data_IF_093141165415
#
_entry.id   IF_093141165415
#
_cell.length_a   1.000
_cell.length_b   1.000
_cell.length_c   1.000
_cell.angle_alpha   90.00
_cell.angle_beta   90.00
_cell.angle_gamma   90.00
#
_symmetry.space_group_name_H-M   'P 1'
#
loop_
_entity.id
_entity.type
_entity.pdbx_description
1 polymer ?
#
# COMPACT_ATOMS: atom_id res chain seq x y z
N UNK A 1 5.48 -27.59 32.54
CA UNK A 1 5.77 -27.37 31.28
C UNK A 1 4.94 -25.88 31.01
N UNK A 2 5.75 -24.66 31.30
CA UNK A 2 5.44 -23.30 31.17
C UNK A 2 4.92 -23.07 29.67
N UNK A 3 3.24 -22.55 30.09
CA UNK A 3 2.69 -21.67 28.78
C UNK A 3 3.60 -20.71 28.93
N UNK A 4 4.16 -20.52 27.94
CA UNK A 4 4.68 -19.31 26.89
C UNK A 4 3.44 -18.98 26.49
N UNK A 5 3.12 -17.57 26.98
CA UNK A 5 1.96 -16.79 26.47
C UNK A 5 2.72 -16.30 24.86
N UNK A 6 2.60 -16.65 24.48
CA UNK A 6 3.32 -15.88 22.96
C UNK A 6 2.18 -14.76 22.90
N UNK A 7 3.12 -13.54 23.24
CA UNK A 7 3.16 -12.34 22.26
C UNK A 7 2.68 -12.02 21.11
N UNK A 8 1.14 -12.08 21.13
CA UNK A 8 1.36 -12.06 19.56
C UNK A 8 1.70 -11.07 19.05
N UNK A 9 2.49 -11.48 17.63
CA UNK A 9 2.88 -10.43 16.80
C UNK A 9 2.13 -9.62 15.86
N UNK A 10 2.58 -8.75 15.24
CA UNK A 10 2.15 -7.77 14.75
C UNK A 10 0.52 -7.81 14.14
N UNK A 11 0.70 -8.13 13.25
CA UNK A 11 -0.61 -8.87 12.51
C UNK A 11 -1.21 -9.84 13.07
N UNK A 12 -0.88 -10.24 13.66
CA UNK A 12 -0.91 -12.26 14.22
C UNK A 12 -2.55 -12.59 13.71
N UNK A 13 -2.20 -13.63 13.11
CA UNK A 13 -3.19 -14.58 12.76
C UNK A 13 -3.49 -15.78 13.81
N UNK A 14 -4.30 -16.39 14.67
CA UNK A 14 -4.44 -17.12 16.11
C UNK A 14 -4.06 -18.77 15.37
N UNK A 15 -4.43 -20.01 15.11
CA UNK A 15 -4.12 -21.09 14.84
C UNK A 15 -4.99 -21.38 14.11
N UNK A 16 -6.04 -20.97 13.17
CA UNK A 16 -6.55 -20.81 12.27
C UNK A 16 -5.51 -20.00 11.46
N UNK A 17 -5.52 -20.16 9.67
CA UNK A 17 -4.81 -19.85 8.71
C UNK A 17 -5.99 -19.47 8.16
N UNK A 18 -7.29 -18.93 8.59
CA UNK A 18 -8.64 -18.50 7.68
C UNK A 18 -9.67 -17.80 8.25
N UNK A 19 -9.39 -16.59 9.14
CA UNK A 19 -9.51 -16.11 9.79
C UNK A 19 -10.62 -16.79 11.17
N UNK A 20 -11.47 -15.91 11.80
CA UNK A 20 -12.37 -16.40 12.50
C UNK A 20 -13.72 -16.77 12.46
N UNK A 21 -14.07 -17.78 12.71
CA UNK A 21 -15.84 -17.98 12.88
C UNK A 21 -16.64 -17.21 14.03
N UNK A 22 -18.17 -17.57 13.87
CA UNK A 22 -18.85 -16.68 13.94
C UNK A 22 -18.63 -16.35 16.21
N UNK A 23 -18.97 -15.18 16.14
CA UNK A 23 -18.74 -14.32 17.75
C UNK A 23 -19.21 -14.93 18.56
N UNK A 24 -20.39 -15.59 18.66
CA UNK A 24 -20.63 -16.43 19.75
C UNK A 24 -19.49 -17.83 19.52
N UNK A 25 -18.73 -18.39 18.63
CA UNK A 25 -18.60 -19.55 18.77
C UNK A 25 -16.65 -19.05 19.35
N UNK A 26 -15.85 -17.97 18.85
CA UNK A 26 -14.84 -17.55 19.27
C UNK A 26 -14.89 -16.56 20.63
N UNK A 27 -16.06 -16.19 21.23
CA UNK A 27 -16.20 -15.43 22.66
C UNK A 27 -17.93 -16.13 22.94
N UNK A 28 -17.54 -17.48 24.19
CA UNK A 28 -18.50 -17.88 23.92
C UNK A 28 -18.91 -17.26 25.61
N UNK A 29 -20.16 -16.99 25.29
CA UNK A 29 -20.56 -16.17 26.84
C UNK A 29 -20.20 -14.57 26.88
N UNK A 30 -20.23 -14.37 26.07
CA UNK A 30 -20.00 -12.50 25.67
C UNK A 30 -21.23 -12.12 24.63
N UNK A 31 -21.48 -11.24 24.76
CA UNK A 31 -22.63 -10.24 24.22
C UNK A 31 -22.19 -10.20 23.16
N UNK A 32 -23.31 -10.07 21.76
CA UNK A 32 -22.80 -9.20 20.82
C UNK A 32 -22.05 -7.84 21.35
N UNK A 33 -20.92 -7.46 20.45
CA UNK A 33 -21.04 -6.38 20.25
C UNK A 33 -21.87 -5.19 20.15
N UNK A 34 -22.08 -3.56 20.28
CA UNK A 34 -22.91 -2.91 20.34
C UNK A 34 -22.56 -2.13 19.44
N UNK A 35 -21.05 -1.45 18.96
CA UNK A 35 -20.49 -0.78 18.72
C UNK A 35 -20.71 -0.44 17.16
N UNK A 36 -20.92 1.24 16.47
CA UNK A 36 -21.40 1.13 15.35
C UNK A 36 -19.99 0.28 13.88
N UNK A 37 -19.13 -0.13 14.46
CA UNK A 37 -17.52 -0.38 13.46
C UNK A 37 -17.90 -1.69 13.34
N UNK A 38 -19.04 -2.57 14.17
CA UNK A 38 -18.59 -3.92 13.54
C UNK A 38 -20.26 -4.22 12.76
N UNK A 39 -19.90 -5.38 11.66
CA UNK A 39 -20.50 -5.72 10.85
C UNK A 39 -21.70 -6.84 11.37
N UNK A 40 -23.05 -7.15 11.45
CA UNK A 40 -23.60 -8.14 11.84
C UNK A 40 -23.40 -8.91 11.33
N UNK A 41 -23.24 -9.20 10.25
CA UNK A 41 -23.12 -10.20 9.46
C UNK A 41 -21.70 -11.19 9.30
N UNK A 42 -20.83 -10.21 10.17
CA UNK A 42 -19.40 -11.28 10.11
C UNK A 42 -19.60 -11.53 11.30
N UNK A 43 -20.28 -10.88 12.41
CA UNK A 43 -20.54 -10.84 13.90
C UNK A 43 -20.76 -12.55 13.62
N UNK A 44 -22.18 -12.82 12.64
CA UNK A 44 -23.33 -14.27 12.44
C UNK A 44 -22.78 -15.49 12.19
N UNK A 45 -21.60 -15.10 10.84
CA UNK A 45 -21.00 -15.87 9.66
C UNK A 45 -19.42 -15.95 9.98
N UNK A 46 -19.10 -15.08 11.13
CA UNK A 46 -17.34 -15.45 10.95
C UNK A 46 -16.96 -14.35 9.87
N UNK A 47 -15.32 -14.08 10.09
CA UNK A 47 -14.62 -13.09 9.29
C UNK A 47 -13.85 -13.99 8.77
N UNK A 48 -13.71 -14.52 7.46
CA UNK A 48 -12.78 -14.82 6.52
C UNK A 48 -11.68 -13.63 5.96
N UNK A 49 -12.22 -12.39 5.89
CA UNK A 49 -11.12 -11.61 4.99
C UNK A 49 -9.90 -11.87 5.55
N UNK A 50 -9.00 -11.11 4.30
CA UNK A 50 -7.66 -11.05 4.33
C UNK A 50 -6.99 -9.44 5.04
N UNK A 51 -7.79 -9.29 6.77
CA UNK A 51 -7.33 -7.99 7.37
C UNK A 51 -6.79 -8.59 8.78
N UNK A 52 -5.73 -7.92 9.29
CA UNK A 52 -5.25 -7.63 10.77
C UNK A 52 -6.43 -8.54 11.88
N UNK A 53 -5.94 -8.84 12.53
CA UNK A 53 -7.25 -9.36 13.61
C UNK A 53 -8.13 -8.45 14.59
N UNK A 54 -7.25 -7.21 14.50
CA UNK A 54 -7.69 -6.13 15.61
C UNK A 54 -8.82 -5.30 14.40
N UNK A 55 -8.75 -5.93 12.53
CA UNK A 55 -10.01 -4.97 12.39
C UNK A 55 -11.27 -6.40 11.93
N UNK A 56 -11.33 -7.70 12.57
CA UNK A 56 -12.06 -8.57 12.64
C UNK A 56 -13.46 -8.13 13.11
N UNK A 57 -14.35 -8.45 12.03
CA UNK A 57 -15.52 -8.42 12.26
C UNK A 57 -16.38 -6.40 12.19
N UNK A 58 -15.26 -5.78 11.82
CA UNK A 58 -15.35 -4.71 11.07
C UNK A 58 -16.04 -4.29 10.13
N UNK A 59 -17.16 -3.48 9.49
CA UNK A 59 -17.43 -3.23 8.69
C UNK A 59 -16.37 -2.58 7.98
N UNK A 60 -16.26 -2.55 6.67
CA UNK A 60 -15.23 -2.23 5.47
C UNK A 60 -15.05 -0.30 6.04
N UNK A 61 -16.15 0.04 5.57
CA UNK A 61 -16.08 1.55 5.97
C UNK A 61 -15.27 2.13 6.92
N UNK A 62 -15.56 1.27 8.38
CA UNK A 62 -15.15 1.36 9.46
C UNK A 62 -13.56 1.07 9.55
N UNK A 63 -12.86 0.31 8.79
CA UNK A 63 -11.56 -0.47 8.65
C UNK A 63 -10.90 1.13 7.78
N UNK A 64 -11.82 1.43 6.69
CA UNK A 64 -11.31 2.58 5.98
C UNK A 64 -11.15 3.72 6.87
N UNK A 65 -12.55 4.42 7.33
CA UNK A 65 -12.24 5.22 8.22
C UNK A 65 -10.93 5.57 9.20
N UNK A 66 -10.95 4.45 10.12
CA UNK A 66 -9.94 4.41 10.91
C UNK A 66 -8.39 4.13 10.22
N UNK A 67 -8.33 3.59 9.06
CA UNK A 67 -6.68 4.00 8.40
C UNK A 67 -6.65 5.26 8.16
N UNK A 68 -7.91 5.69 7.41
CA UNK A 68 -7.64 7.52 7.05
C UNK A 68 -7.19 8.38 8.18
N UNK A 69 -7.25 8.01 9.98
CA UNK A 69 -6.33 8.14 11.05
C UNK A 69 -5.15 8.36 11.31
N UNK A 70 -4.50 7.51 10.27
CA UNK A 70 -3.05 7.13 10.55
C UNK A 70 -2.26 7.24 9.07
N UNK A 71 -2.90 7.50 7.76
CA UNK A 71 -2.28 7.42 6.38
C UNK A 71 -1.32 8.54 6.25
N UNK A 72 -0.11 8.23 5.43
CA UNK A 72 1.10 8.56 5.68
C UNK A 72 0.60 9.94 4.52
N UNK A 73 1.27 11.26 4.35
CA UNK A 73 1.33 11.73 3.31
C UNK A 73 2.12 11.60 2.18
N UNK A 74 2.10 9.68 2.08
CA UNK A 74 3.33 9.38 0.71
C UNK A 74 1.81 9.00 -0.14
N UNK A 75 2.07 9.29 -1.84
CA UNK A 75 1.02 8.96 -2.60
C UNK A 75 2.36 8.01 -3.56
N UNK A 76 1.46 6.82 -4.11
CA UNK A 76 2.32 6.30 -5.31
C UNK A 76 1.40 6.19 -6.44
N UNK A 77 1.96 6.34 -7.74
CA UNK A 77 1.80 6.34 -8.75
C UNK A 77 2.66 5.18 -9.83
N UNK A 78 1.58 4.54 -10.47
CA UNK A 78 2.69 3.40 -11.12
C UNK A 78 1.68 3.69 -12.78
N UNK A 79 2.41 3.43 -13.58
CA UNK A 79 2.09 3.54 -15.01
C UNK A 79 1.67 2.62 -15.79
N UNK A 80 0.42 2.07 -16.13
CA UNK A 80 -0.10 0.74 -16.52
C UNK A 80 -0.75 1.21 -18.01
N UNK A 81 0.53 0.95 -18.79
CA UNK A 81 0.05 1.52 -20.43
C UNK A 81 0.16 -0.05 -21.31
N UNK A 82 0.96 -0.93 -20.57
CA UNK A 82 1.41 -2.59 -21.37
C UNK A 82 0.87 -3.10 -20.52
N UNK A 83 1.03 -4.28 -19.08
CA UNK A 83 1.02 -4.70 -18.73
C UNK A 83 0.51 -4.22 -17.02
N UNK A 84 -0.34 -4.92 -16.84
CA UNK A 84 -0.80 -4.73 -14.96
C UNK A 84 -0.86 -5.17 -14.21
N UNK A 85 -0.02 -6.45 -14.51
CA UNK A 85 0.53 -7.68 -13.23
C UNK A 85 1.04 -7.20 -12.06
N UNK A 86 1.41 -6.25 -12.25
CA UNK A 86 2.48 -5.38 -10.67
C UNK A 86 1.02 -4.33 -10.02
N UNK A 87 0.03 -4.53 -10.50
CA UNK A 87 -0.26 -2.86 -10.08
C UNK A 87 -1.25 -3.69 -9.02
N UNK A 88 -1.78 -4.89 -9.01
CA UNK A 88 -2.05 -5.21 -7.89
C UNK A 88 -1.39 -5.96 -6.53
N UNK A 89 -0.23 -6.09 -6.71
CA UNK A 89 0.96 -5.94 -5.75
C UNK A 89 1.06 -4.53 -5.14
N UNK A 90 1.45 -3.47 -5.85
CA UNK A 90 1.26 -2.00 -5.38
C UNK A 90 0.50 -1.83 -4.63
N UNK A 91 -0.82 -2.01 -5.17
CA UNK A 91 -2.01 -1.74 -4.34
C UNK A 91 -2.11 -2.20 -2.82
N UNK A 92 -1.66 -3.74 -3.11
CA UNK A 92 -1.80 -4.38 -2.06
C UNK A 92 -0.34 -3.86 -0.81
N UNK A 93 0.32 -3.45 -1.27
CA UNK A 93 1.69 -2.78 -0.49
C UNK A 93 1.52 -1.36 0.18
N UNK A 94 0.56 -0.76 -0.38
CA UNK A 94 0.66 0.79 -0.17
C UNK A 94 -0.33 0.64 1.01
N UNK A 95 -1.63 -0.52 0.68
CA UNK A 95 -2.68 -0.63 2.06
C UNK A 95 -1.58 -1.12 3.07
N UNK A 96 -0.84 -2.04 3.49
CA UNK A 96 0.06 -2.67 4.32
C UNK A 96 0.64 -1.16 5.12
N UNK A 97 1.40 -0.17 4.51
CA UNK A 97 2.10 0.68 4.55
C UNK A 97 1.32 2.06 4.89
N UNK A 98 -0.13 1.69 4.93
CA UNK A 98 -0.78 3.08 4.97
C UNK A 98 -0.97 3.98 4.27
N UNK A 99 -0.03 4.07 2.94
CA UNK A 99 0.05 5.09 1.77
C UNK A 99 -1.09 5.86 1.71
N UNK A 100 -1.02 7.28 1.08
CA UNK A 100 -2.63 7.81 1.39
C UNK A 100 -3.25 6.98 0.49
N UNK A 101 -3.13 7.88 -1.06
CA UNK A 101 -3.44 7.16 -2.29
C UNK A 101 -2.81 6.31 -3.55
N UNK A 102 -3.28 5.47 -4.20
CA UNK A 102 -2.64 5.25 -5.12
C UNK A 102 -3.30 5.49 -6.52
N UNK A 103 -2.40 6.52 -7.61
CA UNK A 103 -2.88 6.64 -8.71
C UNK A 103 -2.42 5.50 -9.91
N UNK A 104 -3.43 5.03 -10.30
CA UNK A 104 -3.29 4.13 -11.70
C UNK A 104 -3.09 5.27 -12.56
N UNK A 105 -1.98 5.55 -13.63
CA UNK A 105 -1.74 6.14 -15.26
C UNK A 105 -2.13 5.47 -15.97
N UNK A 106 -2.66 5.90 -16.87
CA UNK A 106 -3.02 4.97 -18.29
C UNK A 106 -4.62 4.13 -18.41
N UNK A 107 -4.09 3.08 -18.45
CA UNK A 107 -5.23 2.43 -18.50
C UNK A 107 -6.06 1.98 -17.29
N UNK A 108 -7.70 2.34 -17.10
CA UNK A 108 -8.17 2.66 -16.36
C UNK A 108 -8.61 1.18 -15.60
N UNK A 109 -8.58 0.10 -16.72
CA UNK A 109 -8.99 -1.08 -15.89
C UNK A 109 -7.80 -1.71 -15.68
N UNK A 110 -7.32 -2.54 -14.44
CA UNK A 110 -6.29 -3.44 -14.31
C UNK A 110 -6.70 -4.50 -13.37
N UNK A 111 -5.42 -5.44 -13.91
CA UNK A 111 -5.97 -7.00 -12.81
C UNK A 111 -5.56 -6.93 -11.65
N UNK A 112 -6.52 -6.71 -10.82
CA UNK A 112 -6.97 -7.26 -9.51
C UNK A 112 -6.26 -8.24 -8.49
N UNK A 113 -5.82 -8.67 -9.15
CA UNK A 113 -5.62 -10.27 -8.59
C UNK A 113 -4.78 -10.42 -7.79
N UNK A 114 -3.57 -9.17 -7.65
CA UNK A 114 -2.83 -9.49 -7.09
C UNK A 114 -3.07 -8.53 -5.80
N UNK A 115 -3.95 -7.75 -5.39
CA UNK A 115 -4.57 -6.81 -4.60
C UNK A 115 -5.15 -7.35 -3.67
N UNK A 116 -5.39 -8.84 -3.81
CA UNK A 116 -6.34 -10.07 -2.63
C UNK A 116 -7.31 -9.41 -2.14
N UNK A 117 -8.00 -8.62 -3.08
CA UNK A 117 -8.97 -7.64 -2.53
C UNK A 117 -8.98 -6.55 -1.58
N UNK A 118 -7.45 -6.19 -1.67
CA UNK A 118 -7.24 -4.96 -0.88
C UNK A 118 -7.49 -3.79 -1.08
N UNK A 119 -7.59 -3.84 -2.64
CA UNK A 119 -8.08 -2.52 -3.81
C UNK A 119 -9.66 -2.04 -2.65
N UNK A 120 -10.56 -2.75 -1.94
CA UNK A 120 -11.60 -2.27 -1.28
C UNK A 120 -11.36 -1.43 -0.50
N UNK A 121 -10.15 -1.33 0.43
CA UNK A 121 -9.78 -0.79 1.48
C UNK A 121 -9.00 0.69 1.46
N UNK A 122 -7.96 0.69 -0.02
CA UNK A 122 -7.27 1.65 -0.03
C UNK A 122 -8.02 2.75 -1.19
N UNK A 123 -7.56 3.59 -1.03
CA UNK A 123 -7.76 4.66 -1.93
C UNK A 123 -6.80 4.73 -3.28
N UNK A 124 -7.72 4.75 -3.96
CA UNK A 124 -7.21 4.66 -6.09
C UNK A 124 -8.15 5.29 -6.63
N UNK A 125 -7.32 6.66 -7.17
CA UNK A 125 -7.39 7.72 -7.98
C UNK A 125 -6.73 6.84 -9.68
N UNK A 126 -7.45 7.61 -10.54
CA UNK A 126 -7.27 7.46 -11.77
C UNK A 126 -6.77 8.00 -12.66
N UNK A 127 -5.73 8.43 -13.47
CA UNK A 127 -5.71 9.42 -14.22
C UNK A 127 -5.22 8.77 -15.94
N UNK A 128 -5.41 9.77 -16.78
CA UNK A 128 -4.98 9.10 -17.75
C UNK A 128 -4.03 9.30 -18.52
N UNK A 129 -3.14 9.79 -18.40
CA UNK A 129 -1.87 9.74 -18.65
C UNK A 129 -0.77 10.86 -17.19
N UNK A 130 0.65 10.73 -17.82
CA UNK A 130 1.03 11.42 -16.85
C UNK A 130 1.36 12.94 -16.47
N UNK A 131 0.66 13.67 -17.39
CA UNK A 131 0.50 15.38 -17.01
C UNK A 131 -0.11 15.24 -16.25
N UNK A 132 -1.79 14.71 -16.19
CA UNK A 132 -2.72 15.41 -15.15
C UNK A 132 -2.41 14.77 -13.83
N UNK A 133 -1.76 13.57 -14.11
CA UNK A 133 -0.99 13.39 -12.47
C UNK A 133 -0.08 14.60 -11.96
N UNK A 134 0.84 14.60 -12.86
CA UNK A 134 1.67 16.18 -12.36
C UNK A 134 0.77 17.16 -12.04
N UNK A 135 0.14 17.22 -12.73
CA UNK A 135 -0.71 18.62 -12.09
C UNK A 135 -1.54 18.36 -11.39
N UNK A 136 -2.34 17.81 -10.89
CA UNK A 136 -2.89 17.21 -9.57
C UNK A 136 -1.82 17.33 -8.27
N UNK A 137 -0.92 16.42 -8.64
CA UNK A 137 0.17 16.13 -7.53
C UNK A 137 0.59 18.03 -7.04
N UNK A 138 1.27 18.43 -8.08
CA UNK A 138 1.31 20.45 -7.66
C UNK A 138 -0.07 21.07 -7.35
N UNK A 139 -0.60 20.58 -7.53
CA UNK A 139 -1.88 21.51 -6.94
C UNK A 139 -2.27 21.01 -5.34
N UNK A 140 -1.61 19.19 -5.29
CA UNK A 140 -2.15 18.95 -3.80
C UNK A 140 -0.91 19.22 -3.22
N UNK A 141 0.35 19.87 -3.34
CA UNK A 141 1.45 20.32 -2.74
C UNK A 141 2.46 19.05 -2.74
N UNK A 142 2.56 18.21 -3.26
CA UNK A 142 3.00 16.70 -3.63
C UNK A 142 4.33 16.79 -4.35
N UNK A 143 5.49 17.02 -3.78
CA UNK A 143 6.99 16.50 -4.38
C UNK A 143 6.71 15.06 -4.55
N UNK A 144 7.54 15.12 -6.05
CA UNK A 144 6.86 14.10 -7.06
C UNK A 144 8.43 13.44 -7.29
N UNK A 145 8.89 12.53 -6.43
CA UNK A 145 10.11 11.85 -6.68
C UNK A 145 9.75 10.54 -7.64
N UNK A 146 10.55 10.32 -9.03
CA UNK A 146 10.65 9.14 -9.96
C UNK A 146 11.23 8.24 -9.49
N UNK A 147 11.01 7.04 -9.51
CA UNK A 147 12.13 5.77 -8.98
C UNK A 147 12.29 4.82 -10.65
N UNK A 148 13.51 5.23 -11.02
CA UNK A 148 14.24 4.40 -12.28
C UNK A 148 15.51 4.51 -12.04
N UNK A 149 15.67 3.73 -13.48
CA UNK A 149 17.40 3.18 -13.09
C UNK A 149 17.99 4.03 -14.11
N UNK A 150 17.61 5.29 -14.74
CA UNK A 150 18.17 5.99 -15.62
C UNK A 150 19.80 6.55 -15.15
N UNK A 151 20.65 6.99 -16.15
CA UNK A 151 21.97 7.75 -16.07
C UNK A 151 21.26 9.42 -14.84
N UNK A 152 22.04 9.10 -14.19
CA UNK A 152 21.63 10.47 -13.81
C UNK A 152 20.69 10.11 -11.77
N UNK A 153 20.54 9.07 -11.76
CA UNK A 153 19.58 8.82 -10.47
C UNK A 153 20.31 8.73 -9.36
N UNK A 154 19.94 8.93 -8.06
CA UNK A 154 20.56 9.34 -6.91
C UNK A 154 20.25 7.73 -6.16
N UNK A 155 20.99 7.36 -5.75
CA UNK A 155 20.31 5.83 -4.48
C UNK A 155 19.70 6.11 -3.69
N UNK A 156 18.54 5.41 -3.63
CA UNK A 156 17.59 4.87 -2.70
C UNK A 156 17.97 4.82 -1.42
N UNK A 157 19.06 3.83 -1.71
CA UNK A 157 19.57 3.73 0.20
C UNK A 157 20.34 5.22 0.82
N UNK A 158 20.40 6.56 -0.27
CA UNK A 158 21.78 7.53 0.19
C UNK A 158 20.04 8.37 0.11
N UNK A 159 19.11 8.63 -0.21
CA UNK A 159 18.35 9.57 -0.69
C UNK A 159 17.75 10.18 0.93
N UNK A 160 17.46 11.37 0.86
CA UNK A 160 16.96 11.78 1.38
C UNK A 160 15.44 12.19 0.62
N UNK A 161 14.09 11.34 0.91
CA UNK A 161 12.95 11.24 0.67
C UNK A 161 12.05 12.09 1.45
N UNK A 162 11.05 13.13 0.67
CA UNK A 162 10.45 14.25 1.45
C UNK A 162 9.45 13.30 1.97
N UNK A 163 8.76 13.86 2.96
CA UNK A 163 7.77 13.24 3.81
C UNK A 163 6.21 13.50 2.72
N UNK A 164 6.10 14.68 2.28
CA UNK A 164 4.91 14.43 1.81
C UNK A 164 5.43 14.53 0.29
N UNK A 165 5.22 13.34 -0.55
CA UNK A 165 5.97 13.22 -1.65
C UNK A 165 4.96 12.09 -2.84
N UNK A 166 4.86 12.36 -4.03
CA UNK A 166 4.65 11.22 -4.43
C UNK A 166 5.60 10.52 -5.52
N UNK A 167 5.60 9.25 -4.97
CA UNK A 167 6.58 8.48 -5.91
C UNK A 167 6.11 7.43 -6.87
N UNK A 168 6.66 8.05 -8.11
CA UNK A 168 6.60 7.74 -9.60
C UNK A 168 7.39 6.52 -9.66
N UNK A 169 6.07 5.21 -10.53
CA UNK A 169 6.77 4.27 -10.88
C UNK A 169 6.59 3.95 -12.38
N UNK A 170 7.61 4.05 -13.31
CA UNK A 170 7.53 4.36 -14.96
C UNK A 170 6.86 2.89 -15.56
N UNK A 171 6.62 2.32 -16.38
CA UNK A 171 6.44 1.52 -16.55
C UNK A 171 7.83 0.74 -17.46
N UNK A 172 7.91 -0.51 -17.15
CA UNK A 172 9.22 -1.46 -17.79
C UNK A 172 9.23 -1.20 -19.29
N UNK A 173 10.12 -0.35 -19.82
CA UNK A 173 10.74 -0.19 -20.66
C UNK A 173 11.40 0.85 -21.25
N UNK A 174 10.97 1.96 -21.54
CA UNK A 174 11.59 3.50 -22.16
C UNK A 174 11.77 4.49 -20.96
N UNK A 175 11.63 3.76 -19.74
CA UNK A 175 11.79 4.47 -18.68
C UNK A 175 10.49 5.58 -18.33
N UNK A 176 10.42 6.44 -17.06
CA UNK A 176 9.41 7.77 -16.05
C UNK A 176 9.58 8.57 -17.54
N UNK A 177 8.53 9.19 -18.07
CA UNK A 177 8.19 9.90 -18.96
C UNK A 177 9.02 11.13 -18.94
N UNK A 178 9.45 11.94 -20.38
CA UNK A 178 10.00 12.95 -19.97
C UNK A 178 9.32 13.89 -19.41
N UNK A 179 7.90 14.15 -19.40
CA UNK A 179 7.27 14.95 -18.72
C UNK A 179 7.37 14.46 -16.69
N UNK A 180 7.31 13.25 -16.26
CA UNK A 180 7.77 12.89 -15.57
C UNK A 180 9.22 13.34 -14.57
N UNK A 181 9.85 12.98 -15.51
CA UNK A 181 11.29 13.50 -15.51
C UNK A 181 11.66 15.02 -14.97
N UNK A 182 10.75 15.78 -15.83
CA UNK A 182 10.93 17.37 -15.87
C UNK A 182 10.07 17.81 -14.65
N UNK A 183 9.20 17.09 -13.85
CA UNK A 183 8.05 17.36 -13.07
C UNK A 183 8.73 17.01 -11.69
N UNK A 184 9.45 15.89 -11.70
CA UNK A 184 9.97 15.17 -10.33
C UNK A 184 11.53 16.02 -10.12
N UNK A 185 11.34 16.53 -8.35
CA UNK A 185 12.07 16.76 -8.04
C UNK A 185 13.87 15.93 -8.22
N UNK A 186 13.27 14.70 -7.94
CA UNK A 186 14.78 13.68 -8.08
C UNK A 186 14.49 12.34 -8.65
N UNK A 187 14.99 11.50 -9.34
CA UNK A 187 15.30 10.59 -9.69
C UNK A 187 15.97 9.42 -8.85
N UNK A 188 15.30 8.37 -8.09
CA UNK A 188 16.11 7.72 -7.45
C UNK A 188 15.86 6.17 -7.57
N UNK A 189 17.20 5.62 -7.69
CA UNK A 189 17.41 4.25 -8.26
C UNK A 189 17.32 3.26 -7.01
N UNK A 190 17.01 1.72 -7.32
CA UNK A 190 17.79 0.70 -6.18
C UNK A 190 19.05 0.61 -6.96
N UNK A 191 20.04 -0.07 -5.38
CA UNK A 191 21.19 0.01 -5.75
C UNK A 191 21.35 -1.92 -6.11
N UNK A 192 21.64 -2.24 -7.65
CA UNK A 192 21.95 -3.34 -7.86
C UNK A 192 23.23 -4.21 -8.21
N UNK A 193 23.66 -5.49 -7.60
CA UNK A 193 24.29 -5.73 -7.19
C UNK A 193 24.82 -6.83 -8.73
N UNK A 194 23.72 -7.80 -9.23
CA UNK A 194 23.53 -8.77 -9.57
C UNK A 194 23.44 -8.42 -11.36
N UNK A 195 22.83 -9.36 -12.08
CA UNK A 195 23.49 -9.44 -13.84
C UNK A 195 22.11 -9.13 -14.27
N UNK A 196 21.00 -8.91 -13.11
CA UNK A 196 19.91 -8.46 -14.19
C UNK A 196 19.66 -6.83 -14.15
N UNK A 197 18.51 -6.18 -15.61
CA UNK A 197 18.88 -5.05 -15.97
C UNK A 197 17.81 -3.77 -14.93
N UNK A 198 17.00 -5.24 -14.34
CA UNK A 198 15.95 -3.84 -13.66
C UNK A 198 15.66 -4.86 -12.66
N UNK A 199 14.75 -4.30 -11.17
CA UNK A 199 14.25 -5.15 -10.04
C UNK A 199 12.37 -5.07 -11.16
N UNK A 200 11.74 -6.05 -10.76
CA UNK A 200 10.37 -5.99 -11.00
C UNK A 200 9.85 -4.75 -10.14
N UNK A 201 8.87 -3.74 -10.84
CA UNK A 201 8.18 -2.86 -10.98
C UNK A 201 7.23 -3.04 -9.34
N UNK A 202 6.50 -4.14 -8.89
CA UNK A 202 5.94 -4.06 -7.71
C UNK A 202 7.02 -4.48 -6.64
N UNK A 203 8.21 -5.02 -6.77
CA UNK A 203 8.90 -5.38 -5.71
C UNK A 203 10.04 -3.96 -5.77
N UNK A 204 10.03 -3.11 -6.74
CA UNK A 204 10.78 -1.68 -6.32
C UNK A 204 10.19 -0.46 -5.65
N UNK A 205 8.46 -1.14 -6.23
CA UNK A 205 7.58 -0.48 -4.99
C UNK A 205 7.15 -0.52 -3.80
N UNK A 206 7.92 -1.97 -3.60
CA UNK A 206 7.74 -2.07 -2.54
C UNK A 206 8.82 -1.65 -1.93
N UNK A 207 10.00 -1.67 -2.14
CA UNK A 207 11.50 -1.40 -1.64
C UNK A 207 11.58 0.26 -1.11
N UNK A 208 10.50 0.98 -2.71
CA UNK A 208 10.54 2.20 -2.27
C UNK A 208 9.53 2.52 -1.22
N UNK A 209 8.55 1.92 -1.45
CA UNK A 209 7.28 2.69 0.41
C UNK A 209 8.45 2.27 1.53
N UNK A 210 8.72 1.44 1.52
CA UNK A 210 9.47 0.92 2.64
C UNK A 210 11.37 1.79 3.25
N UNK A 211 11.35 2.56 2.15
CA UNK A 211 12.73 3.54 2.18
C UNK A 211 11.99 4.42 2.94
N UNK A 212 10.64 5.16 2.16
CA UNK A 212 9.99 6.19 2.81
C UNK A 212 9.34 5.60 4.04
N UNK A 213 8.92 4.55 4.85
CA UNK A 213 8.55 4.40 6.27
C UNK A 213 9.66 4.40 6.70
N UNK A 214 11.32 4.19 6.87
CA UNK A 214 12.23 3.60 7.46
C UNK A 214 12.52 5.50 7.98
N UNK A 215 12.02 6.64 6.87
CA UNK A 215 12.30 7.98 7.00
C UNK A 215 11.41 8.62 8.03
N UNK A 216 10.46 8.52 7.82
CA UNK A 216 9.41 8.93 8.18
C UNK A 216 7.99 8.73 9.47
N UNK A 217 8.20 6.81 9.28
CA UNK A 217 6.77 6.45 9.70
C UNK A 217 7.09 6.52 11.13
N UNK A 218 6.08 6.84 12.07
CA UNK A 218 5.79 6.35 13.55
C UNK A 218 5.71 4.93 14.01
N UNK A 219 6.71 4.13 14.05
CA UNK A 219 6.37 2.62 14.28
C UNK A 219 5.84 2.35 15.22
N UNK A 220 5.71 3.39 16.46
CA UNK A 220 4.78 3.37 17.25
C UNK A 220 3.56 2.71 17.27
N UNK A 221 3.00 3.13 15.65
CA UNK A 221 1.64 3.47 15.16
C UNK A 221 1.70 2.23 14.41
N UNK A 222 2.53 1.29 14.35
CA UNK A 222 2.76 -0.32 13.29
C UNK A 222 1.74 -1.17 14.03
N UNK A 223 0.87 -1.76 13.32
CA UNK A 223 0.61 -3.34 13.99
C UNK A 223 1.28 -3.62 14.84
#
# INVERSE_FOLDING_TARGET
>A
MSNATSTPGPTEWGEGLHGVGPWAEEHPGVPLPAEPHYDPELLEAGDRRNVVDAYRYWSRPAIIKDIDTRRHALHIAIENFENDANIGTVVRTANAFAVDTVHIVGRRRWNRRGAMVTDRYQHLMHHPDTQPLVDWALAEGLTIVAIDNTPGCVPLETAELPEKCLLLFGQEGPGVTQAAQEGALMTCSIAQFGSTRSINAGVAAGIAMHAWIRQHADLGKAW
#
